data_IF_484770268715
#
_entry.id   IF_484770268715
#
_cell.length_a   1.000
_cell.length_b   1.000
_cell.length_c   1.000
_cell.angle_alpha   90.00
_cell.angle_beta   90.00
_cell.angle_gamma   90.00
#
_symmetry.space_group_name_H-M   'P 1'
#
loop_
_entity.id
_entity.type
_entity.pdbx_description
1 polymer ?
#
# COMPACT_ATOMS: atom_id res chain seq x y z
N UNK A 1 -7.24 -1.50 -3.64
CA UNK A 1 -6.28 -2.16 -4.15
C UNK A 1 -6.97 -3.73 -4.75
N UNK A 2 -7.37 -4.29 -4.40
CA UNK A 2 -7.77 -5.85 -5.65
C UNK A 2 -8.58 -5.40 -6.55
N UNK A 3 -8.88 -4.20 -6.98
CA UNK A 3 -8.86 -3.85 -8.44
C UNK A 3 -7.59 -3.42 -9.22
N UNK A 4 -6.40 -2.98 -8.84
CA UNK A 4 -5.03 -3.47 -8.91
C UNK A 4 -4.34 -4.49 -9.37
N UNK A 5 -4.33 -4.86 -8.16
CA UNK A 5 -3.92 -6.40 -8.46
C UNK A 5 -4.37 -7.16 -9.59
N UNK A 6 -6.41 -7.36 -9.51
CA UNK A 6 -6.78 -7.79 -10.63
C UNK A 6 -6.55 -7.28 -12.14
N UNK A 7 -6.24 -6.10 -12.26
CA UNK A 7 -6.30 -5.31 -13.27
C UNK A 7 -4.46 -5.82 -13.90
N UNK A 8 -3.61 -6.07 -13.17
CA UNK A 8 -2.16 -6.69 -13.14
C UNK A 8 -2.29 -7.69 -13.53
N UNK A 9 -2.90 -8.59 -12.79
CA UNK A 9 -3.11 -10.35 -13.59
C UNK A 9 -3.74 -9.98 -14.62
N UNK A 10 -5.08 -9.41 -14.94
CA UNK A 10 -5.24 -9.47 -16.57
C UNK A 10 -4.62 -8.93 -17.48
N UNK A 11 -3.65 -7.50 -17.31
CA UNK A 11 -2.65 -7.46 -18.05
C UNK A 11 -1.22 -8.31 -18.44
N UNK A 12 -1.13 -9.36 -17.09
CA UNK A 12 -0.09 -10.30 -17.26
C UNK A 12 -0.87 -11.92 -18.60
N UNK A 13 -2.05 -11.98 -17.83
CA UNK A 13 -3.01 -12.91 -19.18
C UNK A 13 -2.81 -12.05 -20.20
N UNK A 14 -3.42 -11.37 -20.84
CA UNK A 14 -2.99 -10.66 -22.57
C UNK A 14 -1.96 -10.49 -22.76
N UNK A 15 -1.03 -10.06 -22.04
CA UNK A 15 0.12 -10.25 -22.66
C UNK A 15 0.92 -11.84 -22.60
N UNK A 16 0.66 -12.55 -21.82
CA UNK A 16 0.62 -14.35 -22.46
C UNK A 16 -0.02 -14.71 -23.88
N UNK A 17 -1.49 -14.13 -23.63
CA UNK A 17 -2.15 -14.74 -25.07
C UNK A 17 -1.16 -14.15 -26.40
N UNK A 18 -0.54 -12.65 -26.00
CA UNK A 18 -0.02 -12.01 -27.15
C UNK A 18 1.19 -13.03 -27.85
N UNK A 19 2.13 -13.52 -26.79
CA UNK A 19 3.18 -14.39 -26.60
C UNK A 19 2.81 -15.47 -27.57
N UNK A 20 1.87 -16.29 -26.94
CA UNK A 20 0.91 -17.51 -27.77
C UNK A 20 0.89 -17.21 -29.69
N UNK A 21 0.29 -15.96 -28.91
CA UNK A 21 0.30 -15.74 -30.78
C UNK A 21 0.83 -14.92 -31.30
N UNK A 22 2.01 -14.64 -30.93
CA UNK A 22 3.54 -14.19 -31.98
C UNK A 22 4.12 -15.54 -32.36
N UNK A 23 4.19 -16.01 -31.29
CA UNK A 23 4.78 -17.33 -31.52
C UNK A 23 3.91 -18.48 -32.63
N UNK A 24 2.68 -18.38 -32.38
CA UNK A 24 1.90 -19.34 -33.82
C UNK A 24 2.24 -18.46 -35.13
N UNK A 25 2.51 -16.76 -34.92
CA UNK A 25 2.82 -16.45 -36.69
C UNK A 25 4.20 -16.64 -36.69
N UNK A 26 5.00 -16.91 -36.03
CA UNK A 26 6.48 -17.36 -36.29
C UNK A 26 6.29 -18.94 -37.02
N UNK A 27 5.79 -20.09 -36.52
CA UNK A 27 5.64 -21.12 -37.12
C UNK A 27 4.99 -20.93 -38.63
N UNK A 28 3.97 -19.84 -38.66
CA UNK A 28 3.36 -19.55 -39.90
C UNK A 28 4.01 -19.12 -40.46
N UNK A 29 4.98 -18.32 -40.60
CA UNK A 29 6.02 -17.52 -41.51
C UNK A 29 7.11 -18.60 -41.59
N UNK A 30 7.52 -19.64 -41.04
CA UNK A 30 8.33 -20.86 -41.32
C UNK A 30 7.63 -21.40 -42.39
N UNK A 31 6.17 -21.98 -42.51
CA UNK A 31 5.49 -22.53 -43.36
C UNK A 31 5.36 -22.30 -44.64
N UNK A 32 5.59 -20.40 -44.63
CA UNK A 32 5.06 -19.98 -45.95
C UNK A 32 6.67 -20.33 -46.41
N UNK A 33 7.75 -19.87 -45.57
CA UNK A 33 8.91 -19.49 -46.55
C UNK A 33 9.26 -21.30 -47.10
N UNK A 34 8.82 -22.20 -46.57
CA UNK A 34 9.05 -23.90 -47.50
C UNK A 34 8.29 -23.90 -47.80
N UNK A 35 6.98 -23.29 -48.62
CA UNK A 35 6.05 -23.19 -50.02
C UNK A 35 6.96 -22.34 -51.22
N UNK A 36 7.66 -21.49 -50.17
CA UNK A 36 8.15 -20.32 -50.90
C UNK A 36 9.40 -21.26 -52.17
N UNK A 37 10.61 -21.99 -51.48
CA UNK A 37 11.40 -22.54 -51.60
C UNK A 37 10.64 -24.25 -52.62
N UNK A 38 9.32 -24.32 -52.12
CA UNK A 38 9.30 -25.71 -52.68
C UNK A 38 8.32 -24.85 -54.68
N UNK A 39 7.58 -23.90 -54.37
CA UNK A 39 7.86 -23.26 -55.74
C UNK A 39 9.05 -22.61 -56.68
N UNK A 40 10.19 -22.02 -56.06
CA UNK A 40 11.43 -21.53 -56.64
C UNK A 40 12.17 -23.39 -57.02
N UNK A 41 12.09 -24.49 -56.24
CA UNK A 41 12.36 -25.54 -57.14
C UNK A 41 11.09 -25.60 -58.17
N UNK A 42 10.08 -25.79 -58.34
CA UNK A 42 8.97 -25.96 -59.29
C UNK A 42 9.13 -25.01 -60.61
N UNK A 43 9.57 -23.62 -60.26
CA UNK A 43 9.77 -22.88 -61.60
C UNK A 43 11.23 -23.00 -62.49
N UNK A 44 12.13 -23.05 -61.06
CA UNK A 44 13.66 -23.56 -61.77
C UNK A 44 12.94 -25.04 -62.85
N UNK A 45 12.57 -25.80 -62.01
CA UNK A 45 12.14 -26.98 -62.87
C UNK A 45 11.26 -26.75 -64.25
N UNK A 46 10.18 -26.12 -64.12
CA UNK A 46 9.72 -25.89 -65.52
C UNK A 46 10.18 -24.61 -66.38
N UNK A 47 11.68 -24.10 -65.60
CA UNK A 47 12.13 -23.22 -67.27
C UNK A 47 13.28 -24.20 -67.10
N UNK A 48 14.03 -25.13 -67.04
CA UNK A 48 14.51 -26.01 -67.39
C UNK A 48 13.80 -27.66 -68.49
N UNK A 49 12.63 -27.83 -67.74
CA UNK A 49 11.76 -28.20 -68.99
C UNK A 49 12.00 -27.66 -70.37
N UNK A 50 10.91 -26.47 -69.90
CA UNK A 50 10.77 -25.72 -71.21
C UNK A 50 12.09 -25.24 -72.47
N UNK A 51 12.84 -25.11 -72.24
CA UNK A 51 14.51 -25.07 -72.52
C UNK A 51 14.70 -26.12 -73.03
N UNK A 52 14.50 -27.45 -72.80
CA UNK A 52 14.67 -29.08 -73.27
C UNK A 52 13.80 -28.73 -74.50
N UNK A 53 12.19 -28.37 -74.24
CA UNK A 53 11.11 -28.66 -74.98
C UNK A 53 11.44 -27.43 -76.30
N UNK A 54 12.12 -26.29 -75.96
CA UNK A 54 12.53 -25.44 -77.42
C UNK A 54 13.73 -25.72 -77.77
N UNK A 55 14.66 -26.94 -77.67
CA UNK A 55 15.86 -27.41 -78.33
C UNK A 55 15.47 -28.43 -79.15
N UNK A 56 14.15 -29.20 -78.41
CA UNK A 56 13.97 -30.43 -78.94
C UNK A 56 13.11 -29.87 -80.41
N UNK A 57 12.33 -28.50 -80.47
CA UNK A 57 11.29 -27.94 -81.40
C UNK A 57 11.91 -27.21 -82.14
N UNK A 58 13.01 -26.98 -82.25
CA UNK A 58 14.31 -26.63 -83.22
C UNK A 58 15.00 -27.36 -83.53
N UNK A 59 15.38 -29.24 -83.12
CA UNK A 59 15.75 -30.01 -83.82
C UNK A 59 14.24 -30.65 -84.95
N UNK A 60 13.31 -30.44 -84.36
CA UNK A 60 11.87 -30.74 -85.74
C UNK A 60 11.95 -30.10 -86.38
N UNK A 61 12.84 -28.64 -86.78
CA UNK A 61 12.55 -28.21 -87.92
C UNK A 61 11.35 -27.34 -88.49
N UNK A 62 10.86 -27.37 -89.21
CA UNK A 62 9.29 -26.81 -89.62
C UNK A 62 8.41 -27.26 -88.99
N UNK A 63 8.49 -28.63 -88.34
CA UNK A 63 7.14 -29.33 -88.16
C UNK A 63 7.19 -28.90 -86.17
N UNK A 64 8.36 -28.67 -85.89
CA UNK A 64 8.05 -27.99 -84.39
C UNK A 64 8.14 -26.58 -84.04
N UNK A 65 8.04 -26.03 -85.23
CA UNK A 65 8.01 -24.15 -85.04
C UNK A 65 6.51 -23.78 -83.74
N UNK A 66 5.45 -24.40 -83.90
CA UNK A 66 3.99 -24.38 -83.41
C UNK A 66 4.62 -24.64 -81.29
N UNK A 67 5.47 -25.54 -81.53
CA UNK A 67 6.14 -26.21 -79.99
C UNK A 67 6.93 -25.00 -79.66
N UNK A 68 7.94 -24.37 -80.64
CA UNK A 68 8.98 -23.46 -79.99
C UNK A 68 8.11 -22.49 -79.46
N UNK A 69 7.18 -22.15 -80.02
CA UNK A 69 6.37 -20.47 -78.99
C UNK A 69 6.03 -21.16 -77.95
N UNK A 70 5.10 -22.22 -78.08
CA UNK A 70 4.83 -22.59 -76.47
C UNK A 70 6.16 -23.06 -75.76
N UNK A 71 7.07 -23.07 -76.09
CA UNK A 71 7.99 -23.82 -74.81
C UNK A 71 8.52 -22.25 -74.79
N UNK A 72 8.93 -21.30 -75.77
CA UNK A 72 9.09 -19.79 -75.66
C UNK A 72 8.74 -19.50 -74.22
N UNK A 73 6.87 -19.56 -74.66
CA UNK A 73 5.88 -18.86 -73.81
C UNK A 73 6.02 -19.16 -72.09
N UNK A 74 5.76 -20.46 -72.36
CA UNK A 74 6.36 -21.63 -70.83
C UNK A 74 7.49 -20.55 -70.03
N UNK A 75 9.01 -20.83 -70.77
CA UNK A 75 10.07 -19.91 -70.27
C UNK A 75 10.44 -18.77 -69.92
N UNK A 76 9.37 -17.98 -70.57
CA UNK A 76 8.89 -16.65 -70.24
C UNK A 76 8.03 -16.56 -69.25
N UNK A 77 7.23 -17.31 -68.80
CA UNK A 77 6.39 -17.17 -67.32
C UNK A 77 6.97 -17.88 -66.52
N UNK A 78 8.09 -18.75 -66.30
CA UNK A 78 8.62 -19.17 -65.60
C UNK A 78 9.23 -18.07 -64.74
N UNK A 79 10.38 -18.14 -65.79
CA UNK A 79 11.79 -16.55 -65.90
C UNK A 79 10.42 -15.50 -64.28
N UNK A 80 9.61 -15.21 -65.36
CA UNK A 80 8.76 -14.18 -64.34
C UNK A 80 8.38 -14.78 -63.65
N UNK A 81 7.62 -15.94 -62.87
CA UNK A 81 7.33 -16.61 -61.46
C UNK A 81 8.49 -16.72 -60.65
N UNK A 82 9.67 -16.72 -61.00
CA UNK A 82 11.39 -16.79 -60.28
C UNK A 82 11.16 -15.58 -60.04
N UNK A 83 11.16 -14.28 -60.85
CA UNK A 83 11.21 -12.68 -60.20
C UNK A 83 10.09 -12.44 -58.94
N UNK A 84 8.98 -13.06 -59.39
CA UNK A 84 7.82 -12.55 -58.22
C UNK A 84 8.27 -13.59 -57.39
N UNK A 85 8.54 -14.50 -57.29
CA UNK A 85 8.87 -15.81 -56.15
C UNK A 85 10.39 -15.04 -55.52
N UNK A 86 11.14 -14.16 -55.97
CA UNK A 86 12.39 -13.70 -55.28
C UNK A 86 11.81 -12.46 -54.42
N UNK A 87 10.58 -11.55 -55.01
CA UNK A 87 9.88 -10.63 -54.31
C UNK A 87 9.46 -11.02 -53.32
N UNK A 88 8.58 -12.39 -53.05
CA UNK A 88 7.98 -13.02 -51.84
C UNK A 88 9.25 -13.18 -50.69
N UNK A 89 10.16 -14.19 -51.47
CA UNK A 89 11.02 -14.43 -50.15
C UNK A 89 11.55 -12.97 -49.33
N UNK A 90 11.69 -11.80 -50.54
CA UNK A 90 12.10 -10.98 -49.84
C UNK A 90 11.08 -10.42 -48.71
N UNK A 91 10.31 -10.16 -49.13
CA UNK A 91 8.60 -10.62 -48.08
C UNK A 91 8.67 -10.99 -47.33
N UNK A 92 8.76 -11.99 -47.12
CA UNK A 92 8.93 -13.18 -45.94
C UNK A 92 10.03 -12.93 -45.11
N UNK A 93 11.34 -12.65 -45.33
CA UNK A 93 12.15 -12.59 -44.57
C UNK A 93 12.13 -11.53 -44.02
N UNK A 94 11.50 -10.14 -44.95
CA UNK A 94 11.04 -8.87 -43.81
C UNK A 94 9.95 -9.88 -42.60
N UNK A 95 9.36 -10.44 -42.94
CA UNK A 95 8.16 -10.55 -41.86
C UNK A 95 8.65 -11.31 -40.85
N UNK A 96 9.89 -12.11 -41.06
CA UNK A 96 10.41 -12.95 -40.12
C UNK A 96 11.22 -12.51 -39.24
N UNK A 97 11.59 -11.59 -39.82
CA UNK A 97 12.73 -10.46 -38.56
C UNK A 97 11.63 -9.39 -37.88
N UNK A 98 10.77 -9.09 -38.15
CA UNK A 98 9.62 -8.49 -37.30
C UNK A 98 8.69 -8.89 -36.82
N UNK A 99 8.90 -10.39 -37.01
CA UNK A 99 8.11 -11.50 -35.99
C UNK A 99 9.14 -11.97 -34.65
N UNK A 100 10.25 -11.75 -35.28
CA UNK A 100 11.58 -11.55 -34.12
C UNK A 100 11.64 -10.74 -33.28
N UNK A 101 11.45 -9.80 -33.70
CA UNK A 101 11.34 -8.38 -32.43
C UNK A 101 10.54 -8.31 -31.61
N UNK A 102 8.84 -8.65 -32.70
CA UNK A 102 7.85 -8.74 -31.80
C UNK A 102 7.74 -9.52 -30.62
N UNK A 103 8.58 -11.02 -30.72
CA UNK A 103 8.84 -12.44 -29.93
C UNK A 103 9.42 -11.23 -28.66
N UNK A 104 10.72 -10.87 -28.73
CA UNK A 104 11.78 -10.06 -28.30
C UNK A 104 10.79 -8.93 -27.12
N UNK A 105 10.30 -7.85 -27.57
CA UNK A 105 9.31 -6.98 -27.40
C UNK A 105 8.01 -8.01 -26.18
N UNK A 106 7.88 -8.99 -26.35
CA UNK A 106 6.71 -9.33 -25.30
C UNK A 106 7.54 -10.45 -24.39
N UNK A 107 8.68 -10.75 -24.19
CA UNK A 107 9.91 -11.15 -23.44
C UNK A 107 10.03 -10.07 -22.27
N UNK A 108 10.60 -9.54 -23.28
CA UNK A 108 10.92 -7.86 -22.18
C UNK A 108 9.28 -7.44 -21.61
N UNK A 109 7.97 -7.21 -22.43
CA UNK A 109 7.26 -6.68 -21.71
C UNK A 109 6.44 -8.14 -20.47
N UNK A 110 6.56 -9.56 -21.09
CA UNK A 110 6.54 -9.99 -19.48
C UNK A 110 7.58 -10.26 -18.20
N UNK A 111 8.53 -9.83 -18.62
CA UNK A 111 10.05 -9.57 -17.20
C UNK A 111 9.12 -8.11 -16.40
N UNK A 112 8.59 -7.30 -17.27
CA UNK A 112 8.14 -5.37 -16.56
C UNK A 112 6.88 -5.91 -15.99
N UNK A 113 6.27 -6.90 -16.44
CA UNK A 113 4.93 -6.80 -15.52
C UNK A 113 4.92 -8.09 -14.60
N UNK A 114 5.95 -8.68 -14.54
CA UNK A 114 6.24 -9.59 -13.25
C UNK A 114 6.60 -8.77 -12.26
N UNK A 115 7.81 -7.90 -13.00
CA UNK A 115 7.88 -6.75 -11.76
C UNK A 115 6.92 -5.91 -11.21
N UNK A 116 5.86 -5.33 -12.16
CA UNK A 116 4.85 -4.14 -11.51
C UNK A 116 3.78 -5.13 -10.83
N UNK A 117 3.76 -6.85 -11.23
CA UNK A 117 3.01 -7.47 -10.15
C UNK A 117 3.26 -7.70 -8.82
N UNK A 118 4.78 -7.73 -8.46
CA UNK A 118 5.61 -7.52 -7.23
C UNK A 118 5.73 -6.05 -6.52
N UNK A 119 5.60 -5.55 -7.00
CA UNK A 119 5.34 -3.91 -6.80
C UNK A 119 4.04 -3.89 -6.01
N UNK A 120 3.09 -4.00 -6.63
CA UNK A 120 2.00 -3.80 -6.75
C UNK A 120 1.66 -4.98 -5.16
N UNK A 121 1.70 -5.83 -5.29
CA UNK A 121 1.92 -7.08 -3.95
C UNK A 121 2.25 -6.27 -2.44
N UNK A 122 3.74 -5.95 -2.92
CA UNK A 122 4.53 -4.90 -1.65
C UNK A 122 3.46 -3.60 -1.08
N UNK A 123 3.55 -3.21 -2.53
CA UNK A 123 2.11 -1.66 -2.23
C UNK A 123 1.31 -2.30 -1.15
N UNK A 124 0.34 -3.62 -1.47
CA UNK A 124 -0.69 -3.91 -0.87
C UNK A 124 -0.52 -4.57 0.58
N UNK A 125 1.02 -4.89 1.14
CA UNK A 125 1.65 -5.19 2.36
C UNK A 125 1.53 -4.00 3.16
N UNK A 126 2.17 -3.39 2.48
CA UNK A 126 2.31 -1.90 3.22
C UNK A 126 0.94 -1.14 3.51
N UNK A 127 -0.47 -1.27 2.72
CA UNK A 127 -1.22 -0.79 2.91
C UNK A 127 -2.20 -1.31 4.12
N UNK A 128 -2.04 -2.83 4.41
CA UNK A 128 -2.25 -3.45 5.04
C UNK A 128 -1.75 -3.17 7.18
N UNK A 129 -0.30 -2.82 6.35
CA UNK A 129 0.14 -2.47 7.77
C UNK A 129 -0.43 -0.99 8.49
N UNK A 130 -0.44 -0.10 6.96
CA UNK A 130 -1.32 0.87 7.79
C UNK A 130 -2.25 1.42 8.02
N UNK A 131 -3.22 0.47 7.72
CA UNK A 131 -4.81 -0.28 8.35
C UNK A 131 -4.49 -0.82 9.63
N UNK A 132 -3.56 -1.57 10.26
CA UNK A 132 -3.53 -2.24 11.18
C UNK A 132 -3.00 -0.70 12.41
N UNK A 133 -1.75 -0.40 11.86
CA UNK A 133 -1.24 0.85 12.65
C UNK A 133 -2.55 1.46 13.47
N UNK A 134 -3.26 1.98 12.11
CA UNK A 134 -4.64 2.97 11.94
C UNK A 134 -5.62 2.77 13.46
N UNK A 135 -5.71 1.19 12.93
CA UNK A 135 -6.70 0.33 13.61
C UNK A 135 -6.08 0.67 15.78
N UNK A 136 -4.72 0.01 16.13
CA UNK A 136 -4.29 0.41 16.97
C UNK A 136 -4.10 1.88 17.55
N UNK A 137 -4.07 3.02 16.80
CA UNK A 137 -4.04 4.55 17.03
C UNK A 137 -5.40 4.23 17.38
N UNK A 138 -6.48 4.34 17.01
CA UNK A 138 -7.83 4.27 17.32
C UNK A 138 -7.90 4.07 18.75
N UNK A 139 -7.54 2.62 19.06
CA UNK A 139 -8.07 1.92 20.29
C UNK A 139 -7.08 2.62 21.36
N UNK A 140 -5.39 3.38 20.69
CA UNK A 140 -5.00 4.14 21.89
C UNK A 140 -5.58 5.48 22.43
N UNK A 141 -6.63 6.00 21.60
CA UNK A 141 -6.87 7.26 21.08
C UNK A 141 -8.34 6.88 22.33
N UNK A 142 -9.00 5.72 21.99
CA UNK A 142 -10.18 5.46 23.24
C UNK A 142 -9.86 5.24 24.99
N UNK A 143 -8.32 4.83 25.02
CA UNK A 143 -8.02 4.67 26.41
C UNK A 143 -7.35 5.64 26.78
N UNK A 144 -6.99 6.80 26.21
CA UNK A 144 -6.75 7.72 26.44
C UNK A 144 -8.06 8.79 26.83
N UNK A 145 -9.00 8.88 26.38
CA UNK A 145 -10.37 9.34 26.10
C UNK A 145 -10.34 8.97 27.91
N UNK A 146 -10.54 7.47 28.04
CA UNK A 146 -10.88 6.87 29.44
C UNK A 146 -10.31 7.47 30.12
N UNK A 147 -8.95 7.26 30.41
CA UNK A 147 -8.08 8.21 31.25
C UNK A 147 -8.24 9.59 31.70
N UNK A 148 -9.01 10.41 30.44
CA UNK A 148 -9.23 11.75 30.91
C UNK A 148 -10.25 11.99 31.44
N UNK A 149 -11.29 11.24 31.45
CA UNK A 149 -12.62 11.22 32.13
C UNK A 149 -12.42 10.55 33.68
N UNK A 150 -11.71 9.27 33.65
CA UNK A 150 -10.94 9.22 34.94
C UNK A 150 -10.40 10.37 36.08
N UNK A 151 -9.66 10.74 35.09
CA UNK A 151 -9.00 12.13 35.66
C UNK A 151 -9.80 13.05 36.30
N UNK A 152 -10.65 13.13 35.49
CA UNK A 152 -11.75 14.51 35.29
C UNK A 152 -12.47 14.41 36.71
N UNK A 153 -13.01 13.05 37.17
CA UNK A 153 -13.33 12.36 38.25
C UNK A 153 -12.86 12.34 40.06
N UNK A 154 -11.46 12.28 39.71
CA UNK A 154 -10.38 12.45 40.43
C UNK A 154 -10.49 13.94 41.06
N UNK A 155 -10.09 15.05 39.80
CA UNK A 155 -9.81 15.99 40.23
C UNK A 155 -11.08 17.11 40.98
N UNK A 156 -12.54 16.09 40.50
CA UNK A 156 -13.73 16.58 41.57
C UNK A 156 -13.57 16.40 42.80
N UNK A 157 -13.04 14.70 42.85
CA UNK A 157 -13.25 14.40 44.27
C UNK A 157 -11.95 14.98 45.13
N UNK A 158 -10.87 15.55 44.63
CA UNK A 158 -10.20 16.46 45.54
C UNK A 158 -10.91 17.71 45.41
N UNK A 159 -11.33 18.40 44.96
CA UNK A 159 -11.58 19.42 45.13
C UNK A 159 -12.86 19.79 46.37
N UNK A 160 -13.49 18.67 45.91
CA UNK A 160 -14.37 18.31 47.39
C UNK A 160 -14.27 18.41 48.64
N UNK A 161 -12.93 17.45 49.12
CA UNK A 161 -12.27 16.95 49.67
C UNK A 161 -11.52 18.39 50.43
N UNK A 162 -11.44 19.37 49.44
CA UNK A 162 -10.16 20.75 49.84
C UNK A 162 -11.63 21.27 50.40
N UNK A 163 -12.26 21.33 49.83
CA UNK A 163 -13.72 22.28 50.57
C UNK A 163 -13.83 22.04 51.55
N UNK A 164 -13.91 20.35 52.07
CA UNK A 164 -14.08 20.45 53.35
C UNK A 164 -12.99 20.50 54.26
N UNK A 165 -11.83 20.34 54.05
CA UNK A 165 -10.82 20.74 54.49
C UNK A 165 -10.76 22.18 55.09
N UNK A 166 -10.98 23.07 54.61
CA UNK A 166 -11.37 24.51 54.29
C UNK A 166 -12.54 24.70 55.64
N UNK A 167 -14.14 24.42 55.34
CA UNK A 167 -14.86 24.40 56.13
C UNK A 167 -14.44 23.77 57.71
N UNK A 168 -13.49 23.10 57.53
CA UNK A 168 -13.77 22.27 59.39
C UNK A 168 -12.28 23.07 59.49
N UNK A 169 -11.07 23.53 58.83
CA UNK A 169 -10.48 24.56 59.27
C UNK A 169 -10.77 26.14 59.96
N UNK A 170 -11.74 26.25 59.36
CA UNK A 170 -12.32 27.50 59.98
C UNK A 170 -13.22 27.29 61.22
N UNK A 171 -14.00 25.77 61.59
CA UNK A 171 -14.60 25.42 62.42
C UNK A 171 -13.87 25.37 63.38
N UNK A 172 -12.82 25.10 63.10
CA UNK A 172 -11.35 24.47 64.20
C UNK A 172 -10.95 25.64 64.65
N UNK A 173 -10.59 27.33 63.90
CA UNK A 173 -10.73 28.35 64.26
C UNK A 173 -11.60 28.94 65.28
N UNK A 174 -12.30 29.26 64.78
CA UNK A 174 -13.59 29.36 65.89
C UNK A 174 -13.91 29.00 67.20
N UNK A 175 -13.70 27.25 66.82
CA UNK A 175 -13.49 26.72 68.64
C UNK A 175 -12.14 26.77 69.19
N UNK A 176 -10.99 27.45 68.51
CA UNK A 176 -9.74 27.87 69.02
C UNK A 176 -10.04 29.49 69.46
N UNK A 177 -10.68 30.20 69.12
CA UNK A 177 -11.35 31.65 69.70
C UNK A 177 -12.28 31.46 70.63
N UNK A 178 -12.50 30.82 70.97
CA UNK A 178 -14.18 30.47 71.85
C UNK A 178 -12.97 30.06 72.92
N UNK A 179 -12.16 28.61 73.33
CA UNK A 179 -11.61 27.98 73.75
C UNK A 179 -10.48 29.19 74.53
N UNK A 180 -9.90 30.19 73.68
CA UNK A 180 -9.23 31.90 74.11
C UNK A 180 -9.89 32.29 75.10
N UNK A 181 -11.26 32.79 75.01
CA UNK A 181 -11.84 33.44 75.57
C UNK A 181 -12.40 32.57 76.60
N UNK A 182 -12.78 31.49 76.87
CA UNK A 182 -12.92 30.55 77.62
C UNK A 182 -12.05 30.69 78.74
N UNK A 183 -11.01 30.85 78.44
CA UNK A 183 -9.37 30.38 79.16
C UNK A 183 -9.47 31.89 79.58
N UNK A 184 -9.69 32.92 79.31
CA UNK A 184 -9.54 34.42 79.36
C UNK A 184 -10.53 34.63 80.65
N UNK A 185 -11.53 34.51 81.03
CA UNK A 185 -12.97 34.03 81.77
C UNK A 185 -12.44 33.80 82.97
N UNK A 186 -11.83 32.40 82.86
CA UNK A 186 -11.42 31.45 83.97
C UNK A 186 -10.19 31.90 84.49
N UNK A 187 -9.75 32.18 83.94
CA UNK A 187 -7.86 33.81 84.46
C UNK A 187 -8.65 34.95 85.18
N UNK A 188 -9.57 35.25 84.85
CA UNK A 188 -10.13 36.65 85.54
C UNK A 188 -10.83 36.11 86.57
N UNK A 189 -11.31 34.94 87.13
CA UNK A 189 -12.17 34.03 87.69
C UNK A 189 -11.47 33.72 88.71
N UNK A 190 -9.99 32.87 88.66
CA UNK A 190 -9.22 32.72 89.58
C UNK A 190 -8.49 34.17 89.70
N UNK A 191 -8.35 35.31 89.60
CA UNK A 191 -7.97 36.07 89.97
C UNK A 191 -8.60 36.99 90.80
N UNK A 192 -10.00 36.57 90.60
CA UNK A 192 -11.29 37.19 91.38
C UNK A 192 -11.06 36.32 93.18
N UNK A 193 -10.95 34.87 92.62
CA UNK A 193 -10.97 34.29 93.87
C UNK A 193 -9.81 33.95 94.83
N UNK A 194 -8.24 34.44 94.55
CA UNK A 194 -7.17 34.71 94.78
C UNK A 194 -7.78 35.94 95.67
N UNK A 195 -8.17 36.78 95.40
CA UNK A 195 -8.27 38.11 95.44
C UNK A 195 -9.92 37.70 96.92
N UNK A 196 -10.40 37.45 96.77
CA UNK A 196 -11.43 36.68 97.84
C UNK A 196 -10.33 36.33 99.25
N UNK A 197 -10.22 35.34 98.66
CA UNK A 197 -9.39 34.39 99.68
C UNK A 197 -8.41 35.15 100.54
N UNK A 198 -7.80 36.12 99.82
CA UNK A 198 -6.64 37.36 100.83
C UNK A 198 -7.96 38.01 101.81
N UNK A 199 -8.40 38.44 101.21
CA UNK A 199 -9.77 39.43 102.21
C UNK A 199 -10.34 38.84 103.31
N UNK A 200 -10.84 37.14 102.66
CA UNK A 200 -11.42 36.72 104.01
C UNK A 200 -9.67 35.84 105.00
N UNK A 201 -8.67 36.14 104.51
CA UNK A 201 -8.00 35.91 105.39
C UNK A 201 -7.32 36.65 106.25
N UNK A 202 -7.46 38.03 105.75
CA UNK A 202 -7.36 39.35 106.51
C UNK A 202 -8.22 39.63 107.52
N UNK A 203 -9.67 38.95 107.20
CA UNK A 203 -10.78 39.10 107.93
C UNK A 203 -10.66 37.82 109.15
N UNK A 204 -10.05 37.24 109.18
CA UNK A 204 -9.80 36.06 110.11
C UNK A 204 -9.04 36.41 110.69
N UNK A 205 -7.78 37.36 110.31
CA UNK A 205 -6.91 37.61 111.30
C UNK A 205 -7.76 38.99 112.27
N UNK A 206 -8.00 39.64 111.75
CA UNK A 206 -8.55 40.88 112.83
C UNK A 206 -9.36 40.38 113.54
N UNK A 207 -10.43 39.58 113.20
CA UNK A 207 -11.41 38.69 114.39
C UNK A 207 -10.11 38.19 115.41
N UNK A 208 -9.01 37.29 114.64
CA UNK A 208 -8.41 36.25 115.96
C UNK A 208 -7.78 37.42 116.48
N UNK A 209 -6.78 38.88 116.10
CA UNK A 209 -6.71 40.18 116.69
C UNK A 209 -7.58 40.14 118.12
N UNK A 210 -9.26 40.72 117.68
CA UNK A 210 -10.04 41.25 118.45
C UNK A 210 -10.60 40.56 119.80
N UNK A 211 -10.22 38.95 119.40
CA UNK A 211 -10.39 38.00 120.06
C UNK A 211 -9.32 38.11 121.13
N UNK A 212 -7.88 38.38 120.97
CA UNK A 212 -6.56 38.42 122.10
C UNK A 212 -7.04 39.34 122.45
N UNK A 213 -7.47 40.62 122.61
CA UNK A 213 -8.05 42.37 123.36
C UNK A 213 -8.87 41.89 124.20
N UNK A 214 -9.81 41.13 124.33
CA UNK A 214 -10.89 40.56 125.05
C UNK A 214 -10.55 39.73 126.44
#
# INVERSE_FOLDING_TARGET
MNHLSSQSMSSADTTRKIITTVQKLDEHAKNVHQIVDVLDGIARRTNLLSLNASIEAAHAGEHGKGFAVVAGEIRKLAQQTNVSLKEVTASVQSMNEEIKQAVAYCDETATVLQGQTDAVSESDHAFKEIEKTIQQNVKGLETIADAIIMTHQQIEQVTQGAQTIAATSEETAASTEEMSASVQEQTASMEELNRLAGELEQQAQTMQEEIKTL
#
